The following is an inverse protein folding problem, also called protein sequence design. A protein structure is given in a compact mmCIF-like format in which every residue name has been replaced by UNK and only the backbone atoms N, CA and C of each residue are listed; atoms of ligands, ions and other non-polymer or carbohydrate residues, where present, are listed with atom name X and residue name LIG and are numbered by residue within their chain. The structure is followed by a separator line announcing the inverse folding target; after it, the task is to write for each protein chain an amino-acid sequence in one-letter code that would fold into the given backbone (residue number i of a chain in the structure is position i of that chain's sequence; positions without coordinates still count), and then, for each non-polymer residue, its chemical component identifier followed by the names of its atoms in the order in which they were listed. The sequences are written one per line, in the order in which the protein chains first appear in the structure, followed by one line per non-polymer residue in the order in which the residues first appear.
data_IF_979515315875
#
_entry.id   IF_979515315875
#
_cell.length_a   1.000
_cell.length_b   1.000
_cell.length_c   1.000
_cell.angle_alpha   90.00
_cell.angle_beta   90.00
_cell.angle_gamma   90.00
#
_symmetry.space_group_name_H-M   'P 1'
#
loop_
_entity.id
_entity.type
_entity.pdbx_description
1 polymer ?
#
# COMPACT_ATOMS: atom_id res chain seq x y z
N UNK A 1 2.06 0.47 -10.91
CA UNK A 1 2.06 1.50 -12.47
C UNK A 1 3.49 1.04 -13.00
N UNK A 2 3.66 0.92 -13.94
CA UNK A 2 4.82 1.31 -15.19
C UNK A 2 4.92 2.34 -15.96
N UNK A 3 5.57 3.39 -15.69
CA UNK A 3 5.92 4.46 -16.32
C UNK A 3 6.64 3.92 -17.46
N UNK A 4 6.62 4.26 -18.89
CA UNK A 4 7.56 3.84 -20.01
C UNK A 4 7.45 5.30 -20.13
N UNK A 5 8.41 6.10 -20.74
CA UNK A 5 9.08 7.19 -20.80
C UNK A 5 10.57 7.22 -22.15
N UNK A 6 10.45 7.81 -23.26
CA UNK A 6 11.53 8.17 -24.11
C UNK A 6 12.19 8.93 -23.93
N UNK A 7 13.16 9.06 -24.36
CA UNK A 7 14.64 9.62 -23.72
C UNK A 7 15.59 9.69 -25.34
N UNK A 8 15.66 10.99 -25.20
CA UNK A 8 16.46 11.12 -26.59
C UNK A 8 17.41 10.30 -26.80
N UNK A 9 17.85 9.92 -28.36
CA UNK A 9 19.19 9.01 -28.66
C UNK A 9 20.14 9.35 -27.67
N UNK A 10 20.90 7.91 -27.21
CA UNK A 10 22.31 8.24 -26.54
C UNK A 10 23.22 9.00 -27.60
N UNK A 11 23.45 8.78 -28.98
CA UNK A 11 24.49 9.64 -29.86
C UNK A 11 23.86 11.32 -29.80
N UNK A 12 22.54 11.60 -29.35
CA UNK A 12 22.50 13.19 -29.67
C UNK A 12 22.31 13.33 -28.43
N UNK A 13 22.52 12.82 -26.64
CA UNK A 13 22.24 13.32 -25.42
C UNK A 13 22.98 14.52 -25.33
N UNK A 14 23.12 15.78 -24.77
CA UNK A 14 23.37 16.72 -24.45
C UNK A 14 24.02 18.09 -25.42
N UNK A 15 23.35 17.68 -26.50
CA UNK A 15 23.60 18.37 -27.97
C UNK A 15 22.54 19.17 -28.19
N UNK A 16 21.46 19.58 -27.11
CA UNK A 16 20.14 20.13 -26.97
C UNK A 16 19.17 19.79 -27.73
N UNK A 17 18.99 18.38 -28.17
CA UNK A 17 18.43 17.88 -29.37
C UNK A 17 16.52 18.36 -28.59
N UNK A 18 15.86 18.12 -29.38
CA UNK A 18 14.08 18.05 -29.09
C UNK A 18 13.79 17.07 -28.31
N UNK A 19 13.08 17.84 -27.60
CA UNK A 19 12.41 17.29 -26.01
C UNK A 19 13.61 16.60 -25.59
N UNK A 20 14.78 16.48 -25.40
CA UNK A 20 15.99 16.33 -24.51
C UNK A 20 15.50 17.06 -23.12
N UNK A 21 15.47 15.96 -21.94
CA UNK A 21 15.54 16.32 -20.91
C UNK A 21 15.56 15.03 -19.91
N UNK A 22 16.10 16.33 -18.83
CA UNK A 22 16.45 15.17 -17.55
C UNK A 22 15.16 14.14 -17.03
N UNK A 23 14.60 13.34 -17.48
CA UNK A 23 13.58 12.41 -17.35
C UNK A 23 13.61 11.68 -15.85
N UNK A 24 14.85 11.09 -15.49
CA UNK A 24 15.17 10.43 -14.29
C UNK A 24 15.04 11.41 -13.25
N UNK A 25 15.26 12.65 -13.18
CA UNK A 25 15.08 13.99 -12.44
C UNK A 25 13.73 13.53 -11.96
N UNK A 26 13.29 14.25 -13.05
CA UNK A 26 12.17 14.58 -13.11
C UNK A 26 10.71 14.14 -12.79
N UNK A 27 11.23 12.53 -12.39
CA UNK A 27 10.37 11.49 -11.91
C UNK A 27 11.02 10.79 -10.48
N UNK A 28 11.79 11.36 -10.56
CA UNK A 28 12.54 10.54 -9.32
C UNK A 28 11.71 10.51 -7.64
N UNK A 29 10.88 11.69 -7.69
CA UNK A 29 10.32 11.63 -6.46
C UNK A 29 8.61 11.22 -6.77
N UNK A 30 7.95 10.61 -7.92
CA UNK A 30 6.86 10.36 -8.43
C UNK A 30 6.79 8.48 -8.63
N UNK A 31 8.26 8.23 -8.36
CA UNK A 31 8.22 6.61 -8.66
C UNK A 31 9.35 6.21 -7.67
N UNK A 32 8.83 4.74 -7.34
CA UNK A 32 9.25 4.18 -5.94
C UNK A 32 10.81 3.68 -6.59
N UNK A 33 10.77 3.62 -8.10
CA UNK A 33 12.31 2.57 -8.44
C UNK A 33 11.90 3.26 -10.29
N UNK A 34 13.10 3.56 -10.59
CA UNK A 34 13.33 3.82 -11.76
C UNK A 34 14.74 3.73 -12.52
N UNK A 35 14.62 3.36 -13.64
CA UNK A 35 16.15 2.42 -14.34
C UNK A 35 15.76 2.86 -15.77
N UNK A 36 17.29 3.33 -16.32
CA UNK A 36 17.16 3.86 -18.10
C UNK A 36 17.98 2.20 -18.69
N UNK A 37 16.58 2.22 -19.92
CA UNK A 37 17.98 0.87 -20.72
C UNK A 37 19.08 1.59 -21.31
N UNK A 38 20.26 0.51 -21.08
CA UNK A 38 21.70 1.20 -21.59
C UNK A 38 21.77 0.34 -22.32
N UNK A 39 21.42 -0.80 -22.80
CA UNK A 39 21.74 -1.91 -23.65
C UNK A 39 20.52 -2.59 -24.26
N UNK A 40 19.64 -2.70 -25.38
CA UNK A 40 18.83 -2.99 -25.79
C UNK A 40 18.49 -4.86 -25.68
N UNK A 41 19.23 -5.12 -25.92
CA UNK A 41 19.76 -6.62 -25.48
C UNK A 41 19.46 -6.88 -23.73
N UNK A 42 19.56 -6.20 -23.02
CA UNK A 42 18.80 -6.31 -21.71
C UNK A 42 17.14 -6.30 -21.36
N UNK A 43 16.63 -5.60 -22.56
CA UNK A 43 14.95 -4.99 -22.48
C UNK A 43 14.15 -6.26 -21.14
N UNK A 44 14.60 -7.03 -21.47
CA UNK A 44 13.83 -8.95 -20.90
C UNK A 44 14.11 -8.08 -19.23
N UNK A 45 15.92 -8.21 -19.41
CA UNK A 45 16.17 -8.06 -18.34
C UNK A 45 15.38 -7.07 -17.28
N UNK A 46 16.15 -5.21 -17.53
CA UNK A 46 15.44 -4.46 -16.92
C UNK A 46 13.91 -4.89 -16.71
N UNK A 47 12.98 -4.81 -17.73
CA UNK A 47 11.51 -4.65 -18.18
C UNK A 47 11.00 -5.91 -16.61
N UNK A 48 11.43 -6.84 -16.59
CA UNK A 48 11.17 -8.00 -15.40
C UNK A 48 11.57 -7.15 -13.90
N UNK A 49 13.02 -6.94 -13.37
CA UNK A 49 13.47 -6.09 -12.26
C UNK A 49 12.34 -4.55 -12.25
N UNK A 50 12.54 -3.80 -12.91
CA UNK A 50 11.47 -2.93 -12.85
C UNK A 50 9.78 -3.11 -12.18
N UNK A 51 9.48 -4.19 -13.47
CA UNK A 51 7.72 -4.68 -12.90
C UNK A 51 7.66 -5.20 -11.37
N UNK A 52 9.24 -6.19 -11.07
CA UNK A 52 9.34 -6.53 -9.61
C UNK A 52 9.51 -5.59 -9.37
N UNK A 53 10.16 -4.76 -8.65
CA UNK A 53 10.44 -3.62 -7.70
C UNK A 53 8.79 -2.65 -7.40
N UNK A 54 7.92 -2.63 -8.76
CA UNK A 54 6.54 -1.92 -8.69
C UNK A 54 6.00 -2.60 -8.10
N UNK A 55 5.72 -3.59 -7.77
CA UNK A 55 5.03 -5.17 -7.35
C UNK A 55 5.59 -5.04 -5.60
N UNK A 56 6.99 -5.11 -5.49
CA UNK A 56 7.13 -5.20 -4.10
C UNK A 56 6.96 -3.91 -3.45
N UNK A 57 7.64 -2.76 -4.09
CA UNK A 57 6.99 -1.42 -2.92
C UNK A 57 5.67 -0.79 -3.29
N UNK A 58 4.97 -1.55 -3.83
CA UNK A 58 3.37 -1.27 -4.29
C UNK A 58 3.31 0.12 -4.48
N UNK A 59 4.75 0.98 -5.46
CA UNK A 59 4.47 1.97 -6.00
C UNK A 59 4.46 2.43 -7.66
N UNK A 60 4.52 3.41 -8.17
CA UNK A 60 4.81 2.96 -9.74
C UNK A 60 6.62 3.11 -9.94
N UNK A 61 6.72 2.34 -10.50
CA UNK A 61 8.05 2.20 -11.30
C UNK A 61 8.60 3.10 -12.61
N UNK A 62 9.33 3.47 -13.28
CA UNK A 62 9.75 3.99 -14.34
C UNK A 62 10.91 2.60 -15.46
N UNK A 63 10.70 2.72 -16.66
CA UNK A 63 11.86 2.35 -17.55
C UNK A 63 12.16 3.46 -18.29
N UNK A 64 12.98 4.39 -18.44
CA UNK A 64 13.48 5.24 -19.34
C UNK A 64 14.00 4.17 -20.79
N UNK A 65 13.56 4.90 -21.76
CA UNK A 65 13.90 4.33 -22.90
C UNK A 65 14.74 5.37 -24.00
N UNK A 66 16.06 4.83 -24.34
CA UNK A 66 16.46 5.55 -25.69
C UNK A 66 16.21 5.74 -26.89
N UNK A 67 15.69 6.67 -27.48
CA UNK A 67 15.00 6.18 -28.86
C UNK A 67 16.03 5.89 -29.84
N UNK A 68 16.64 5.73 -30.11
CA UNK A 68 17.61 5.16 -30.72
C UNK A 68 17.55 3.29 -30.82
N UNK A 69 16.82 2.96 -29.38
CA UNK A 69 16.92 1.48 -29.68
C UNK A 69 15.42 0.77 -29.82
N UNK A 70 13.92 1.76 -30.19
CA UNK A 70 12.91 1.74 -30.50
C UNK A 70 12.98 1.05 -32.40
N UNK A 71 14.04 1.08 -32.61
CA UNK A 71 14.14 0.40 -34.85
C UNK A 71 14.79 -0.85 -34.31
N UNK A 72 15.76 -1.20 -33.20
CA UNK A 72 16.10 -1.97 -33.50
C UNK A 72 15.69 -3.42 -33.20
N UNK A 73 16.52 -4.31 -34.29
CA UNK A 73 16.08 -5.72 -33.95
C UNK A 73 16.99 -6.55 -33.23
N UNK A 74 16.43 -7.04 -32.51
CA UNK A 74 17.60 -8.02 -31.83
C UNK A 74 17.01 -9.38 -31.19
N UNK A 75 17.93 -10.45 -31.02
CA UNK A 75 17.38 -11.30 -30.63
C UNK A 75 17.72 -11.74 -29.63
N UNK A 76 16.65 -12.26 -28.41
CA UNK A 76 17.17 -12.07 -26.74
C UNK A 76 15.78 -13.66 -26.35
N UNK A 77 16.21 -14.13 -25.59
CA UNK A 77 15.62 -14.76 -24.50
C UNK A 77 14.42 -14.05 -24.01
N UNK A 78 13.42 -14.62 -24.18
CA UNK A 78 12.20 -13.95 -23.11
C UNK A 78 12.27 -15.01 -21.56
N UNK A 79 12.29 -14.06 -20.44
CA UNK A 79 12.12 -15.07 -19.13
C UNK A 79 10.99 -15.47 -19.00
N UNK A 80 10.73 -16.76 -18.35
CA UNK A 80 9.40 -17.13 -17.80
C UNK A 80 9.01 -15.62 -16.83
N UNK A 81 7.79 -15.67 -16.65
CA UNK A 81 6.93 -14.78 -15.76
C UNK A 81 7.51 -14.91 -14.29
N UNK A 82 7.98 -14.01 -13.67
CA UNK A 82 8.42 -14.11 -12.36
C UNK A 82 6.81 -14.30 -11.54
N UNK A 83 6.50 -14.96 -10.54
CA UNK A 83 5.89 -15.43 -9.59
C UNK A 83 5.98 -14.61 -7.97
N UNK A 84 5.56 -13.59 -8.11
CA UNK A 84 5.95 -12.59 -6.46
C UNK A 84 5.11 -12.66 -5.60
N UNK A 85 5.20 -14.14 -4.53
CA UNK A 85 4.51 -14.16 -3.26
C UNK A 85 4.68 -13.07 -2.39
N UNK A 86 3.07 -12.71 -1.68
CA UNK A 86 3.69 -11.45 -0.53
C UNK A 86 3.96 -12.39 0.77
N UNK A 87 5.04 -11.71 1.80
CA UNK A 87 5.80 -12.37 2.73
C UNK A 87 4.72 -12.89 3.40
N UNK A 88 3.65 -13.99 4.52
CA UNK A 88 2.99 -13.85 5.64
C UNK A 88 3.41 -13.15 6.12
N UNK A 89 2.87 -12.87 7.29
CA UNK A 89 3.34 -12.39 8.99
C UNK A 89 3.76 -13.27 9.36
N UNK A 90 4.46 -13.09 10.67
CA UNK A 90 6.20 -13.41 11.52
C UNK A 90 4.78 -14.59 12.38
N UNK A 91 5.08 -16.11 12.10
CA UNK A 91 4.18 -17.00 13.18
C UNK A 91 4.17 -16.00 15.01
N UNK A 92 5.11 -15.80 15.14
CA UNK A 92 5.05 -15.36 16.77
C UNK A 92 4.28 -13.98 16.82
N UNK A 93 4.17 -12.97 15.93
CA UNK A 93 4.07 -11.69 15.54
C UNK A 93 2.52 -11.97 15.77
N UNK A 94 1.99 -13.18 14.85
CA UNK A 94 0.25 -13.40 14.36
C UNK A 94 -0.14 -14.22 16.09
N UNK A 95 0.74 -14.55 17.00
CA UNK A 95 0.35 -15.62 18.02
C UNK A 95 0.23 -14.51 19.24
N UNK A 96 0.99 -13.16 18.70
CA UNK A 96 1.12 -12.31 19.84
C UNK A 96 -0.77 -11.20 19.51
N UNK A 97 -0.43 -11.18 18.52
CA UNK A 97 -1.59 -10.86 18.00
C UNK A 97 -2.86 -11.22 18.35
N UNK A 98 -3.49 -12.39 18.00
CA UNK A 98 -3.90 -13.51 18.43
C UNK A 98 -4.60 -13.37 19.78
N UNK A 99 -3.18 -13.26 20.82
CA UNK A 99 -3.14 -13.56 22.28
C UNK A 99 -4.27 -11.92 22.70
N UNK A 100 -3.71 -10.56 22.04
CA UNK A 100 -4.22 -9.41 22.39
C UNK A 100 -5.65 -9.15 22.26
N UNK A 101 -6.02 -9.57 20.85
CA UNK A 101 -7.49 -9.96 20.60
C UNK A 101 -8.26 -10.33 21.06
N UNK A 102 -7.55 -12.13 21.93
CA UNK A 102 -8.68 -12.73 22.54
C UNK A 102 -9.13 -12.08 24.44
N UNK A 103 -7.82 -11.35 24.62
CA UNK A 103 -8.31 -10.35 25.69
C UNK A 103 -8.97 -9.30 26.16
N UNK A 104 -8.89 -8.82 24.75
CA UNK A 104 -9.77 -7.84 24.19
C UNK A 104 -11.40 -7.53 24.76
N UNK A 105 -11.79 -6.25 25.45
CA UNK A 105 -13.31 -6.11 25.55
C UNK A 105 -13.93 -5.48 24.91
N UNK A 106 -13.50 -4.51 24.15
CA UNK A 106 -13.94 -3.67 22.95
C UNK A 106 -13.04 -3.45 21.91
N UNK A 107 -12.66 -4.64 21.35
CA UNK A 107 -11.88 -4.53 19.99
C UNK A 107 -12.34 -3.73 18.95
N UNK A 108 -11.97 -3.19 17.64
CA UNK A 108 -11.85 -1.97 16.88
C UNK A 108 -11.47 -2.43 15.58
N UNK A 109 -11.62 -2.95 14.58
CA UNK A 109 -11.27 -3.53 13.56
C UNK A 109 -10.92 -1.96 12.36
N UNK A 110 -9.77 -1.15 12.01
CA UNK A 110 -9.69 -0.78 10.91
C UNK A 110 -9.12 -0.79 9.75
N UNK A 111 -10.35 -1.31 8.79
CA UNK A 111 -9.54 -1.84 7.21
C UNK A 111 -9.19 -0.18 6.54
N UNK A 112 -7.96 -0.76 5.54
CA UNK A 112 -7.29 0.26 4.79
C UNK A 112 -7.33 -0.53 3.42
N UNK A 113 -6.76 0.42 2.59
CA UNK A 113 -6.18 0.01 0.71
C UNK A 113 -5.62 -1.50 1.02
N UNK A 114 -4.80 -2.12 1.77
CA UNK A 114 -4.51 -3.21 1.68
C UNK A 114 -5.25 -4.39 1.82
N UNK A 115 -6.29 -4.13 2.64
CA UNK A 115 -7.44 -5.42 2.30
C UNK A 115 -8.06 -5.38 1.28
N UNK A 116 -8.43 -4.23 0.39
CA UNK A 116 -9.01 -4.83 -1.18
C UNK A 116 -7.53 -5.35 -1.66
N UNK A 117 -6.89 -4.81 -1.93
CA UNK A 117 -5.69 -4.81 -3.05
C UNK A 117 -5.41 -6.46 -2.75
N UNK A 118 -5.60 -7.29 -1.58
CA UNK A 118 -5.12 -8.23 -1.04
C UNK A 118 -6.37 -9.34 -1.25
N UNK A 119 -7.48 -8.72 -1.23
CA UNK A 119 -8.36 -9.31 -1.98
C UNK A 119 -8.88 -9.92 -0.05
N UNK A 120 -8.78 -9.75 0.67
CA UNK A 120 -8.91 -9.97 2.36
C UNK A 120 -10.12 -9.66 2.85
N UNK A 121 -10.90 -9.08 2.18
CA UNK A 121 -11.98 -8.47 2.90
C UNK A 121 -13.21 -10.05 3.33
N UNK A 122 -13.01 -10.93 2.54
CA UNK A 122 -13.98 -11.97 3.41
C UNK A 122 -13.08 -12.52 4.44
N UNK A 123 -12.33 -11.87 4.65
CA UNK A 123 -11.00 -12.68 5.88
C UNK A 123 -11.05 -12.04 6.95
N UNK A 124 -11.29 -10.37 6.71
CA UNK A 124 -11.75 -9.45 7.64
C UNK A 124 -13.35 -9.82 8.25
N UNK A 125 -13.82 -9.82 6.85
CA UNK A 125 -15.46 -9.84 7.50
C UNK A 125 -15.60 -11.37 8.49
N UNK A 126 -15.10 -12.61 7.94
CA UNK A 126 -15.24 -14.01 9.11
C UNK A 126 -14.64 -13.62 10.87
N UNK A 127 -13.23 -12.68 10.52
CA UNK A 127 -12.68 -12.17 11.73
C UNK A 127 -13.27 -11.76 12.90
N UNK A 128 -14.42 -10.57 12.15
CA UNK A 128 -14.86 -9.25 12.70
C UNK A 128 -16.34 -10.25 13.05
N UNK A 129 -17.12 -10.76 12.42
CA UNK A 129 -17.89 -11.66 13.24
C UNK A 129 -17.46 -12.48 14.55
N UNK A 130 -16.65 -13.35 14.12
CA UNK A 130 -15.47 -14.12 15.26
C UNK A 130 -15.16 -13.48 16.52
N UNK A 131 -14.82 -12.40 16.57
CA UNK A 131 -14.86 -11.22 17.60
C UNK A 131 -15.73 -10.12 18.16
N UNK A 132 -16.81 -10.57 17.35
CA UNK A 132 -18.07 -9.91 17.41
C UNK A 132 -17.62 -7.56 17.38
N UNK A 133 -16.27 -7.50 16.79
CA UNK A 133 -15.55 -6.42 16.32
C UNK A 133 -16.42 -5.78 15.04
N UNK A 134 -16.54 -4.37 15.82
CA UNK A 134 -17.26 -3.44 14.88
C UNK A 134 -16.12 -3.14 13.47
N UNK A 135 -16.28 -2.93 12.91
CA UNK A 135 -15.26 -2.52 11.62
C UNK A 135 -14.84 -1.16 11.25
N UNK A 136 -14.40 0.22 10.77
CA UNK A 136 -14.41 0.89 10.52
C UNK A 136 -13.39 0.64 9.10
N UNK A 137 -13.88 1.61 8.07
CA UNK A 137 -12.55 1.98 6.97
C UNK A 137 -12.24 3.20 6.82
N UNK A 138 -11.31 3.02 6.00
CA UNK A 138 -10.28 4.48 5.67
C UNK A 138 -11.24 5.22 5.23
N UNK A 139 -11.39 6.43 5.17
CA UNK A 139 -12.00 7.67 4.20
C UNK A 139 -12.07 7.35 2.33
N UNK A 140 -10.91 6.82 1.99
CA UNK A 140 -11.03 6.33 0.87
C UNK A 140 -11.23 4.60 0.03
N UNK A 141 -11.62 4.28 1.24
CA UNK A 141 -11.78 2.59 0.69
C UNK A 141 -12.97 2.21 1.61
N UNK A 142 -14.23 2.87 1.53
CA UNK A 142 -15.52 2.26 1.93
C UNK A 142 -16.33 1.24 1.48
N UNK A 143 -15.04 0.43 0.45
CA UNK A 143 -15.27 -0.57 -0.19
C UNK A 143 -14.22 -2.08 0.83
N UNK A 144 -13.89 -1.63 1.59
CA UNK A 144 -12.92 -2.47 2.41
C UNK A 144 -13.44 -3.32 3.68
N UNK A 145 -14.97 -3.01 3.70
CA UNK A 145 -15.49 -3.66 4.04
C UNK A 145 -17.16 -3.73 4.07
N UNK A 146 -17.97 -4.90 3.83
CA UNK A 146 -19.34 -4.54 3.19
C UNK A 146 -20.53 -3.63 4.78
N UNK A 147 -20.98 -2.51 3.96
CA UNK A 147 -21.80 -1.34 4.17
C UNK A 147 -22.84 -1.78 4.87
N UNK A 148 -23.40 -2.81 4.33
CA UNK A 148 -24.79 -3.51 5.35
C UNK A 148 -24.68 -4.21 6.18
N UNK A 149 -23.14 -4.51 6.87
CA UNK A 149 -22.91 -5.82 7.56
C UNK A 149 -23.32 -5.24 8.93
N UNK A 150 -24.18 -5.84 9.77
CA UNK A 150 -24.40 -5.35 11.40
C UNK A 150 -22.88 -4.66 12.40
N UNK A 151 -22.11 -4.88 11.92
CA UNK A 151 -20.60 -4.88 12.55
C UNK A 151 -19.94 -3.51 11.74
N UNK A 152 -20.76 -3.14 10.59
CA UNK A 152 -19.71 -1.73 9.87
C UNK A 152 -20.19 -0.79 10.20
N UNK A 153 -19.64 0.39 10.63
CA UNK A 153 -19.59 1.31 11.31
C UNK A 153 -19.19 2.56 10.26
N UNK A 154 -18.55 2.21 8.96
CA UNK A 154 -18.44 2.93 7.87
C UNK A 154 -17.30 3.87 7.56
N UNK A 155 -17.27 5.19 7.41
CA UNK A 155 -15.30 5.76 6.86
C UNK A 155 -15.19 6.34 8.51
N UNK A 156 -13.77 6.08 8.44
CA UNK A 156 -12.85 6.92 9.15
C UNK A 156 -12.06 8.36 9.21
N UNK A 157 -11.72 9.38 9.49
CA UNK A 157 -10.86 10.27 9.91
C UNK A 157 -11.75 11.31 7.94
N UNK A 158 -11.01 11.79 7.47
CA UNK A 158 -11.48 12.92 6.63
C UNK A 158 -13.06 12.44 6.16
N UNK A 159 -14.02 13.29 6.08
CA UNK A 159 -15.13 13.50 5.80
C UNK A 159 -15.90 11.86 6.82
N UNK A 160 -15.13 11.41 7.98
CA UNK A 160 -15.31 9.96 8.38
C UNK A 160 -16.83 10.18 9.07
N UNK A 161 -17.31 9.24 9.31
CA UNK A 161 -18.76 9.10 10.29
C UNK A 161 -18.64 9.13 11.79
N UNK A 162 -19.68 10.04 12.27
CA UNK A 162 -19.54 10.39 13.79
C UNK A 162 -19.69 9.13 14.46
N UNK A 163 -20.49 8.23 14.15
CA UNK A 163 -20.53 6.66 14.84
C UNK A 163 -19.43 6.13 14.84
N UNK A 164 -18.17 5.77 13.81
CA UNK A 164 -17.33 5.08 13.94
C UNK A 164 -15.88 6.26 14.82
N UNK A 165 -16.04 7.79 14.76
CA UNK A 165 -15.36 7.93 15.90
C UNK A 165 -15.40 7.99 17.05
N UNK A 166 -16.95 7.95 17.22
CA UNK A 166 -17.22 7.66 18.84
C UNK A 166 -17.27 5.84 19.01
N UNK A 167 -17.11 5.38 18.46
CA UNK A 167 -17.48 3.59 18.99
C UNK A 167 -16.00 3.15 18.56
N UNK A 168 -14.83 3.87 18.12
CA UNK A 168 -12.89 3.62 17.95
C UNK A 168 -13.14 3.99 19.22
N UNK A 169 -13.23 5.27 19.92
CA UNK A 169 -12.82 5.57 20.99
C UNK A 169 -13.10 5.43 21.87
N UNK A 170 -13.65 4.22 22.03
CA UNK A 170 -14.01 3.14 23.07
C UNK A 170 -12.95 2.10 23.19
N UNK A 171 -12.53 1.84 22.25
CA UNK A 171 -11.20 0.47 21.84
C UNK A 171 -10.23 0.26 23.17
N UNK A 172 -10.17 -0.83 23.39
CA UNK A 172 -9.04 -1.17 24.13
C UNK A 172 -7.98 -1.79 23.60
N UNK A 173 -8.66 -2.86 21.98
CA UNK A 173 -7.24 -2.70 21.42
C UNK A 173 -8.09 -2.35 19.60
N UNK A 174 -6.67 -1.95 18.87
CA UNK A 174 -7.05 -1.58 17.70
C UNK A 174 -6.37 -2.40 16.84
N UNK A 175 -7.36 -3.25 16.00
CA UNK A 175 -6.60 -3.80 14.41
C UNK A 175 -6.67 -3.19 13.56
N UNK A 176 -5.28 -2.61 13.13
CA UNK A 176 -5.26 -1.81 11.66
C UNK A 176 -4.63 -3.11 10.44
N UNK A 177 -5.50 -2.64 9.27
CA UNK A 177 -5.39 -3.99 8.86
C UNK A 177 -4.89 -2.69 7.48
N UNK A 178 -3.86 -3.50 6.95
CA UNK A 178 -3.64 -2.69 5.71
C UNK A 178 -4.00 -1.06 5.61
N UNK A 179 -4.05 -0.14 6.19
CA UNK A 179 -3.51 0.98 6.58
C UNK A 179 -2.26 1.30 7.59
N UNK A 180 -1.71 2.48 6.85
CA UNK A 180 -0.40 3.37 7.11
C UNK A 180 -1.02 4.16 8.21
N UNK A 181 -2.18 4.28 9.05
CA UNK A 181 -2.52 4.90 9.77
C UNK A 181 -2.29 6.95 9.29
N UNK A 182 -2.38 6.98 8.07
CA UNK A 182 -1.69 8.33 7.77
C UNK A 182 -2.62 9.32 8.80
N UNK A 183 -2.48 10.87 8.50
CA UNK A 183 -3.24 11.92 9.27
C UNK A 183 -4.59 12.08 8.61
N UNK A 184 -4.97 12.22 7.12
CA UNK A 184 -5.85 12.18 6.79
C UNK A 184 -6.86 10.59 7.40
N UNK A 185 -6.43 9.80 7.53
CA UNK A 185 -6.96 8.25 7.50
C UNK A 185 -7.75 8.59 9.45
N UNK A 186 -7.38 9.58 10.00
CA UNK A 186 -7.56 9.22 11.33
C UNK A 186 -8.00 11.15 11.82
N UNK A 187 -7.78 11.91 10.90
CA UNK A 187 -8.44 13.05 11.23
C UNK A 187 -9.31 13.17 12.46
N UNK A 188 -9.41 13.79 13.24
CA UNK A 188 -10.40 14.32 13.95
C UNK A 188 -11.76 14.86 13.46
N UNK A 189 -12.74 14.80 13.47
CA UNK A 189 -14.38 15.67 13.37
C UNK A 189 -15.27 15.37 14.43
N UNK A 190 -16.25 16.27 13.68
CA UNK A 190 -17.25 16.48 14.81
C UNK A 190 -16.96 17.05 16.16
N UNK A 191 -15.58 17.62 16.43
CA UNK A 191 -14.65 17.72 17.66
C UNK A 191 -14.65 16.93 18.74
N UNK A 192 -14.54 15.80 18.00
CA UNK A 192 -14.34 14.61 19.00
C UNK A 192 -12.45 14.09 18.65
N UNK A 193 -11.89 14.51 19.70
CA UNK A 193 -10.35 13.37 19.70
C UNK A 193 -10.81 11.96 19.98
N UNK A 194 -11.05 11.70 19.01
CA UNK A 194 -11.11 9.82 19.01
C UNK A 194 -10.31 9.04 19.57
N UNK A 195 -9.30 9.36 18.59
CA UNK A 195 -8.31 8.29 19.03
C UNK A 195 -7.76 7.89 20.37
N UNK A 196 -8.33 6.30 20.80
CA UNK A 196 -8.44 5.15 22.05
C UNK A 196 -6.78 5.69 22.14
N UNK A 197 -5.97 6.71 23.39
CA UNK A 197 -4.58 6.88 24.03
C UNK A 197 -4.56 5.66 24.48
N UNK A 198 -4.83 4.88 24.89
CA UNK A 198 -4.32 3.88 26.03
C UNK A 198 -5.08 2.35 25.45
N UNK A 199 -5.30 2.62 24.21
CA UNK A 199 -5.81 1.21 23.43
C UNK A 199 -4.56 0.51 23.03
N UNK A 200 -4.21 -1.19 23.05
CA UNK A 200 -3.32 -1.43 21.72
C UNK A 200 -3.11 -1.72 20.83
N UNK A 201 -2.68 -1.29 19.87
CA UNK A 201 -2.57 -0.98 18.42
C UNK A 201 -1.94 -2.05 18.21
N UNK A 202 -2.50 -2.86 17.37
CA UNK A 202 -2.11 -3.92 15.99
C UNK A 202 -2.31 -3.76 14.94
N UNK A 203 -0.95 -3.63 13.97
CA UNK A 203 -0.87 -2.87 12.88
C UNK A 203 -0.44 -4.10 11.47
N UNK A 204 -1.14 -4.27 10.83
CA UNK A 204 -0.61 -5.39 9.69
C UNK A 204 -0.31 -4.55 8.57
N UNK A 205 0.91 -4.58 7.93
CA UNK A 205 1.03 -4.07 6.60
C UNK A 205 2.21 -4.79 5.84
N UNK A 206 2.15 -4.57 4.08
CA UNK A 206 2.68 -5.22 3.60
C UNK A 206 4.47 -4.42 3.68
N UNK A 207 4.12 -3.36 3.89
CA UNK A 207 5.52 -2.45 4.04
C UNK A 207 6.15 -2.36 5.46
N UNK A 208 6.99 -2.57 6.27
CA UNK A 208 7.39 -2.71 7.95
C UNK A 208 7.68 -1.27 7.83
N UNK A 209 8.29 -0.52 7.01
CA UNK A 209 8.34 0.92 7.19
C UNK A 209 7.27 1.41 7.60
N UNK A 210 5.93 1.35 7.37
CA UNK A 210 4.65 1.71 7.88
C UNK A 210 4.39 1.66 9.15
N UNK A 211 4.94 0.33 9.50
CA UNK A 211 4.55 -0.34 10.74
C UNK A 211 4.83 0.61 11.98
N UNK A 212 4.32 0.80 13.27
CA UNK A 212 4.52 1.98 13.72
C UNK A 212 4.92 3.35 13.45
N UNK A 213 5.06 3.65 12.27
CA UNK A 213 5.43 5.14 11.60
C UNK A 213 4.68 6.27 12.34
N UNK A 214 3.45 6.18 12.66
CA UNK A 214 2.26 7.15 12.93
C UNK A 214 1.83 7.11 14.44
N UNK A 215 1.84 6.09 14.84
CA UNK A 215 1.55 5.76 16.19
C UNK A 215 2.38 4.49 17.03
N UNK A 216 2.30 4.29 17.83
CA UNK A 216 3.42 3.13 18.74
C UNK A 216 2.20 1.72 18.82
N UNK A 217 3.09 0.47 18.11
CA UNK A 217 2.38 -0.91 18.13
C UNK A 217 2.67 -1.27 19.27
N UNK A 218 2.05 -2.47 19.49
CA UNK A 218 1.82 -3.15 20.62
C UNK A 218 3.05 -4.49 20.89
#
# INVERSE_FOLDING_TARGET
MLLVTPQAANRTIGQGGFQEVEQMALFRDMVGYQEELRDPARIAEVLTRVIAKARRLSAPAQINLPRDYWTQVIDIDLPAPSVFERPAGGPAAIAAAAALLSEARFPVILNGAGVVLSGAIPASRRLAERLDAPVACNYQHNDAFPGSHPLSLGPLGYNGSRAAMELIARADVVLALGTRLNPFSTLPGYGIDYWPKDAKLIQVDLDPDRIGLTRPVA
#
